data_IF_520633115825
#
_entry.id   IF_520633115825
#
_cell.length_a   1.000
_cell.length_b   1.000
_cell.length_c   1.000
_cell.angle_alpha   90.00
_cell.angle_beta   90.00
_cell.angle_gamma   90.00
#
_symmetry.space_group_name_H-M   'P 1'
#
loop_
_entity.id
_entity.type
_entity.pdbx_description
1 polymer ?
#
# COMPACT_ATOMS: atom_id res chain seq x y z
N UNK A 1 20.61 13.66 18.27
CA UNK A 1 20.40 13.23 16.64
C UNK A 1 19.04 14.14 16.45
N UNK A 2 18.88 14.73 15.21
CA UNK A 2 17.70 15.32 14.87
C UNK A 2 16.81 14.91 14.22
N UNK A 3 15.81 14.39 14.45
CA UNK A 3 14.92 13.62 13.46
C UNK A 3 13.73 14.83 13.64
N UNK A 4 13.08 14.79 12.44
CA UNK A 4 11.79 15.94 12.74
C UNK A 4 10.81 15.28 13.30
N UNK A 5 9.79 16.75 13.75
CA UNK A 5 9.14 16.10 15.07
C UNK A 5 7.50 15.59 14.06
N UNK A 6 7.26 14.50 14.26
CA UNK A 6 6.08 13.83 13.60
C UNK A 6 4.61 14.47 14.26
N UNK A 7 3.54 15.00 13.27
CA UNK A 7 2.46 15.09 14.28
C UNK A 7 1.65 13.41 13.88
N UNK A 8 0.71 13.49 15.00
CA UNK A 8 0.03 12.14 14.89
C UNK A 8 -1.04 12.87 13.14
N UNK A 9 -1.13 11.64 12.81
CA UNK A 9 -1.52 11.19 11.11
C UNK A 9 -2.92 11.05 12.33
N UNK A 10 -4.26 11.27 11.90
CA UNK A 10 -5.35 10.73 12.33
C UNK A 10 -6.68 10.23 11.19
N UNK A 11 -7.31 9.32 11.41
CA UNK A 11 -8.08 8.91 9.73
C UNK A 11 -9.20 9.72 9.55
N UNK A 12 -9.58 10.14 8.35
CA UNK A 12 -10.77 10.86 8.11
C UNK A 12 -11.35 9.73 6.63
N UNK A 13 -12.47 9.45 7.54
CA UNK A 13 -13.42 8.38 6.87
C UNK A 13 -13.86 8.38 5.70
N UNK A 14 -13.96 9.47 5.26
CA UNK A 14 -14.39 10.48 3.36
C UNK A 14 -13.52 10.00 2.69
N UNK A 15 -12.11 9.77 3.35
CA UNK A 15 -10.88 10.09 2.47
C UNK A 15 -9.58 8.64 3.02
N UNK A 16 -9.82 7.76 2.22
CA UNK A 16 -8.76 6.38 2.63
C UNK A 16 -7.37 6.50 2.47
N UNK A 17 -6.76 7.83 1.60
CA UNK A 17 -5.58 8.40 1.49
C UNK A 17 -4.76 8.37 2.98
N UNK A 18 -5.70 8.81 4.21
CA UNK A 18 -4.85 9.14 5.45
C UNK A 18 -4.93 7.41 5.83
N UNK A 19 -5.26 6.63 6.21
CA UNK A 19 -5.12 5.38 6.24
C UNK A 19 -3.86 4.95 5.23
N UNK A 20 -3.82 4.89 4.01
CA UNK A 20 -3.11 4.95 3.65
C UNK A 20 -1.50 5.54 4.23
N UNK A 21 -1.35 6.46 4.52
CA UNK A 21 -0.55 7.54 5.44
C UNK A 21 0.02 7.25 6.40
N UNK A 22 -1.23 6.90 7.23
CA UNK A 22 -1.02 6.26 8.68
C UNK A 22 -0.16 5.02 8.44
N UNK A 23 -0.73 3.63 8.03
CA UNK A 23 -0.30 2.39 7.66
C UNK A 23 1.19 2.88 6.91
N UNK A 24 1.12 3.84 6.11
CA UNK A 24 2.83 4.20 5.69
C UNK A 24 3.68 4.70 6.51
N UNK A 25 3.24 5.44 7.37
CA UNK A 25 4.07 6.37 8.66
C UNK A 25 4.22 5.05 9.69
N UNK A 26 3.49 4.25 10.35
CA UNK A 26 3.72 3.03 10.99
C UNK A 26 4.62 2.13 10.40
N UNK A 27 4.73 1.71 9.47
CA UNK A 27 5.68 0.67 8.38
C UNK A 27 7.02 1.69 8.52
N UNK A 28 6.85 2.80 8.60
CA UNK A 28 8.43 3.46 8.45
C UNK A 28 9.34 3.98 9.85
N UNK A 29 8.41 4.13 10.84
CA UNK A 29 9.17 4.13 12.34
C UNK A 29 9.03 2.90 13.12
N UNK A 30 8.77 1.39 12.29
CA UNK A 30 8.28 0.33 13.13
C UNK A 30 9.56 -0.25 14.10
N UNK A 31 10.63 0.39 13.70
CA UNK A 31 11.87 0.44 14.76
C UNK A 31 11.81 1.16 16.36
N UNK A 32 11.01 2.56 16.21
CA UNK A 32 11.09 3.51 16.85
C UNK A 32 9.96 3.28 17.36
N UNK A 33 8.81 2.53 17.15
CA UNK A 33 7.52 2.00 17.77
C UNK A 33 8.23 1.05 18.53
N UNK A 34 8.24 -0.18 17.86
CA UNK A 34 8.75 -1.28 18.30
C UNK A 34 9.81 -1.40 19.43
N UNK A 35 10.63 -0.41 19.77
CA UNK A 35 11.42 -0.15 20.75
C UNK A 35 10.93 0.88 21.93
N UNK A 36 10.19 1.79 21.76
CA UNK A 36 9.13 2.61 22.45
C UNK A 36 8.03 1.65 23.61
N UNK A 37 7.51 0.47 22.00
CA UNK A 37 6.52 -0.75 23.48
C UNK A 37 7.24 -1.47 24.11
N UNK A 38 8.50 -1.97 23.86
CA UNK A 38 9.15 -2.47 24.79
C UNK A 38 9.89 -1.80 25.84
N UNK A 39 9.46 -0.39 26.06
CA UNK A 39 10.30 0.55 26.77
C UNK A 39 9.32 1.44 27.85
N UNK A 40 8.02 1.22 27.19
CA UNK A 40 6.76 1.78 27.92
C UNK A 40 6.23 0.27 28.51
N UNK A 41 5.34 1.08 29.73
CA UNK A 41 4.73 0.20 30.57
C UNK A 41 3.40 -0.27 29.89
N UNK A 42 3.24 -0.59 28.87
CA UNK A 42 1.76 -0.86 28.47
C UNK A 42 0.86 -2.41 27.57
N UNK A 43 0.36 -2.48 27.88
CA UNK A 43 -0.49 -3.81 27.49
C UNK A 43 -0.85 -4.36 25.68
N UNK A 44 -0.36 -2.99 25.28
CA UNK A 44 0.19 -2.95 23.56
C UNK A 44 0.97 -3.74 23.35
N UNK A 45 0.42 -4.84 22.96
CA UNK A 45 1.46 -5.98 22.40
C UNK A 45 2.23 -5.25 21.26
N UNK A 46 3.43 -5.56 20.74
CA UNK A 46 4.21 -5.47 19.64
C UNK A 46 3.60 -6.35 18.60
N UNK A 47 3.51 -5.39 17.33
CA UNK A 47 2.92 -6.31 15.94
C UNK A 47 4.43 -7.43 15.42
N UNK A 48 3.71 -8.52 14.84
CA UNK A 48 4.43 -9.15 14.47
C UNK A 48 5.02 -9.35 13.13
N UNK A 49 6.02 -9.95 12.60
CA UNK A 49 6.49 -10.17 11.30
C UNK A 49 5.65 -9.94 10.33
N UNK A 50 4.56 -10.65 10.42
CA UNK A 50 4.15 -11.58 9.14
C UNK A 50 3.17 -9.87 9.07
N UNK A 51 2.88 -9.63 10.33
CA UNK A 51 1.65 -8.06 10.47
C UNK A 51 2.61 -6.60 9.35
N UNK A 52 3.79 -6.61 9.32
CA UNK A 52 4.96 -5.99 8.57
C UNK A 52 4.59 -5.93 7.00
N UNK A 53 5.14 -7.54 6.88
CA UNK A 53 5.19 -7.73 5.58
C UNK A 53 3.66 -8.01 4.95
N UNK A 54 3.14 -8.10 5.55
CA UNK A 54 1.31 -7.93 5.31
C UNK A 54 1.37 -6.29 4.81
N UNK A 55 1.53 -5.27 5.69
CA UNK A 55 1.76 -4.16 5.38
C UNK A 55 2.41 -3.54 4.25
N UNK A 56 3.72 -3.80 4.38
CA UNK A 56 4.32 -3.58 3.12
C UNK A 56 3.93 -4.18 1.79
N UNK A 57 3.41 -5.35 1.85
CA UNK A 57 2.66 -5.75 0.61
C UNK A 57 1.79 -5.16 -0.02
N UNK A 58 0.51 -4.23 0.95
CA UNK A 58 -0.60 -3.97 0.67
C UNK A 58 0.01 -2.17 0.81
N UNK A 59 1.25 -1.77 1.07
CA UNK A 59 1.72 -0.40 1.10
C UNK A 59 2.33 -0.30 -0.54
N UNK A 60 2.99 -1.22 -1.28
CA UNK A 60 3.06 -1.64 -2.61
C UNK A 60 2.06 -1.60 -3.53
N UNK A 61 0.98 -2.44 -3.00
CA UNK A 61 -0.28 -2.80 -3.98
C UNK A 61 -1.30 -1.02 -4.13
N UNK A 62 -1.23 -0.45 -3.13
CA UNK A 62 -1.95 0.73 -2.95
C UNK A 62 -1.25 1.60 -3.22
N UNK A 63 -0.11 1.71 -3.14
CA UNK A 63 1.05 3.40 -3.22
C UNK A 63 0.56 3.93 -4.78
N UNK A 64 0.59 3.38 -5.79
CA UNK A 64 -0.34 3.87 -7.22
C UNK A 64 -1.61 4.15 -7.11
N UNK A 65 -2.53 3.47 -6.41
CA UNK A 65 -4.03 4.07 -6.27
C UNK A 65 -3.84 5.72 -5.54
N UNK A 66 -3.15 5.35 -4.09
CA UNK A 66 -2.96 6.95 -3.27
C UNK A 66 -2.43 7.99 -4.57
N UNK A 67 -1.81 8.23 -5.34
CA UNK A 67 -0.98 8.80 -6.43
C UNK A 67 -1.65 9.17 -7.08
N UNK A 68 -2.60 8.74 -7.63
CA UNK A 68 -3.74 8.84 -8.39
C UNK A 68 -4.56 9.44 -7.92
N UNK A 69 -5.18 8.96 -6.65
CA UNK A 69 -6.42 9.49 -6.21
C UNK A 69 -6.01 11.37 -5.35
N UNK A 70 -4.60 11.46 -5.22
CA UNK A 70 -4.08 12.39 -4.77
C UNK A 70 -4.19 13.42 -6.15
N UNK A 71 -3.47 13.27 -6.91
CA UNK A 71 -3.66 13.80 -8.22
C UNK A 71 -4.56 14.41 -8.91
N UNK A 72 -5.89 13.49 -8.48
CA UNK A 72 -6.69 13.43 -9.23
C UNK A 72 -7.81 14.40 -8.05
N UNK A 73 -7.64 14.79 -6.95
CA UNK A 73 -7.96 15.24 -5.66
C UNK A 73 -7.33 16.70 -5.78
N UNK A 74 -6.58 16.89 -6.63
CA UNK A 74 -5.69 17.96 -6.83
C UNK A 74 -6.30 19.24 -8.01
N UNK A 75 -6.64 18.20 -8.91
CA UNK A 75 -7.48 18.73 -10.16
C UNK A 75 -8.58 19.44 -9.86
N UNK A 76 -8.99 20.64 -9.99
CA UNK A 76 -10.12 21.40 -10.38
C UNK A 76 -10.82 21.33 -11.81
N UNK A 77 -10.45 20.04 -12.34
CA UNK A 77 -11.35 19.85 -13.44
C UNK A 77 -11.00 18.44 -14.11
N UNK A 78 -11.55 17.38 -12.74
CA UNK A 78 -10.91 15.95 -13.62
C UNK A 78 -11.83 15.68 -14.53
N UNK A 79 -11.09 15.17 -15.91
CA UNK A 79 -11.26 14.49 -16.98
C UNK A 79 -11.62 13.02 -17.08
N UNK A 80 -12.78 12.72 -17.45
CA UNK A 80 -13.39 11.17 -16.98
C UNK A 80 -12.07 10.68 -18.00
N UNK A 81 -11.45 11.02 -18.99
CA UNK A 81 -10.31 10.65 -19.56
C UNK A 81 -9.31 9.58 -18.33
N UNK A 82 -9.43 10.43 -17.90
CA UNK A 82 -7.51 9.82 -16.86
C UNK A 82 -8.65 8.85 -15.72
N UNK A 83 -9.91 8.96 -15.37
CA UNK A 83 -10.44 7.87 -14.64
C UNK A 83 -10.79 6.78 -15.01
N UNK A 84 -10.67 6.60 -16.75
CA UNK A 84 -10.39 5.38 -17.63
C UNK A 84 -9.30 4.83 -17.76
N UNK A 85 -8.14 6.28 -18.00
CA UNK A 85 -6.54 5.76 -18.14
C UNK A 85 -6.35 4.73 -16.93
N UNK A 86 -6.52 5.26 -15.56
CA UNK A 86 -6.12 4.88 -14.24
C UNK A 86 -6.83 3.80 -13.99
N UNK A 87 -8.34 3.50 -14.52
CA UNK A 87 -8.73 2.12 -14.17
C UNK A 87 -8.06 1.17 -15.39
N UNK A 88 -7.52 1.12 -16.82
CA UNK A 88 -6.71 0.36 -17.81
C UNK A 88 -5.48 0.19 -16.85
N UNK A 89 -5.01 1.38 -16.24
CA UNK A 89 -3.46 0.70 -15.57
C UNK A 89 -3.44 0.04 -14.81
N UNK A 90 -4.76 0.15 -13.65
CA UNK A 90 -4.81 -0.55 -12.70
C UNK A 90 -5.08 -2.46 -13.11
N UNK A 91 -5.73 -2.67 -14.06
CA UNK A 91 -6.15 -3.88 -15.03
C UNK A 91 -4.72 -4.77 -14.94
N UNK A 92 -3.50 -3.69 -16.02
CA UNK A 92 -2.56 -4.17 -16.13
C UNK A 92 -1.31 -4.48 -15.52
N UNK A 93 -1.62 -3.30 -14.23
CA UNK A 93 -0.56 -3.53 -12.75
C UNK A 93 -0.98 -5.00 -12.63
N UNK A 94 -2.48 -5.49 -12.19
CA UNK A 94 -2.46 -6.62 -11.73
C UNK A 94 -2.42 -7.74 -12.20
N UNK A 95 -2.71 -7.80 -13.62
CA UNK A 95 -2.32 -8.61 -14.49
C UNK A 95 -0.91 -9.29 -15.00
N UNK A 96 0.19 -8.45 -14.25
CA UNK A 96 1.48 -8.55 -14.51
C UNK A 96 1.75 -8.55 -12.95
N UNK A 97 1.26 -8.55 -11.81
CA UNK A 97 1.81 -9.05 -10.61
C UNK A 97 1.19 -10.93 -10.51
N UNK A 98 -0.10 -11.02 -11.18
CA UNK A 98 -0.53 -12.18 -11.26
C UNK A 98 0.45 -13.36 -12.16
N UNK A 99 1.07 -12.29 -13.17
CA UNK A 99 2.12 -13.21 -14.12
C UNK A 99 3.21 -13.72 -13.46
N UNK A 100 3.85 -12.56 -12.69
CA UNK A 100 5.19 -12.93 -12.24
C UNK A 100 4.73 -14.22 -10.52
N UNK A 101 3.92 -14.13 -10.00
CA UNK A 101 3.57 -15.62 -9.42
C UNK A 101 3.29 -16.87 -10.00
N UNK A 102 3.89 -16.81 -11.11
CA UNK A 102 2.61 -18.01 -11.83
C UNK A 102 3.97 -19.28 -12.28
N UNK A 103 3.83 -20.38 -11.77
CA UNK A 103 5.09 -21.62 -11.81
C UNK A 103 4.74 -21.94 -12.97
N UNK A 104 6.02 -21.78 -13.56
CA UNK A 104 6.44 -21.92 -15.25
C UNK A 104 5.69 -23.71 -15.73
N UNK A 105 5.60 -24.65 -14.61
CA UNK A 105 4.89 -26.13 -14.80
C UNK A 105 3.01 -25.55 -15.57
N UNK A 106 2.73 -24.47 -15.75
CA UNK A 106 1.56 -23.96 -16.10
C UNK A 106 1.36 -23.43 -17.47
N UNK A 107 3.03 -23.84 -17.72
CA UNK A 107 2.55 -23.10 -19.52
C UNK A 107 2.31 -24.18 -20.28
N UNK A 108 3.06 -25.33 -19.86
CA UNK A 108 2.96 -26.56 -20.60
C UNK A 108 1.25 -26.85 -20.83
N UNK A 109 0.45 -26.82 -20.39
CA UNK A 109 -0.93 -26.89 -20.87
C UNK A 109 -1.44 -26.00 -21.47
N UNK A 110 -1.19 -25.35 -22.10
CA UNK A 110 -2.01 -24.30 -23.47
C UNK A 110 -1.14 -25.11 -24.50
N UNK A 111 -0.59 -25.69 -25.10
CA UNK A 111 -0.32 -26.47 -26.11
C UNK A 111 -0.29 -27.79 -26.63
N UNK A 112 -0.91 -28.51 -25.62
CA UNK A 112 -1.53 -29.84 -25.79
C UNK A 112 -3.48 -30.00 -26.77
N UNK A 113 -3.50 -29.44 -27.16
CA UNK A 113 -4.61 -29.21 -28.15
C UNK A 113 -5.28 -28.84 -29.23
N UNK A 114 -4.47 -30.22 -30.33
CA UNK A 114 -5.02 -30.30 -31.48
C UNK A 114 -4.65 -31.86 -31.37
#
# INVERSE_FOLDING_TARGET
MNRPVLKLIQEVDTRWNSTYLMLQRLFKERQSVGAALKTLKTDARPLSSEVYDTADACLQLLGPFFQATVELSEEKRVSGSKVLTFGKLWTEMLLKRGRQGMPQRMLQWRCSGT
#
